data_IF_668712656302
#
_entry.id   IF_668712656302
#
_cell.length_a   1.000
_cell.length_b   1.000
_cell.length_c   1.000
_cell.angle_alpha   90.00
_cell.angle_beta   90.00
_cell.angle_gamma   90.00
#
_symmetry.space_group_name_H-M   'P 1'
#
loop_
_entity.id
_entity.type
_entity.pdbx_description
1 polymer ?
#
# COMPACT_ATOMS: atom_id res chain seq x y z
N UNK A 1 -11.63 35.99 -73.70
CA UNK A 1 -12.03 35.67 -72.11
C UNK A 1 -11.11 34.67 -71.89
N UNK A 2 -10.07 34.73 -71.26
CA UNK A 2 -9.29 33.68 -70.15
C UNK A 2 -9.63 33.38 -69.40
N UNK A 3 -10.05 32.14 -68.74
CA UNK A 3 -10.42 31.65 -67.22
C UNK A 3 -9.07 30.98 -66.61
N UNK A 4 -9.08 31.78 -65.56
CA UNK A 4 -7.54 31.16 -65.12
C UNK A 4 -8.63 30.90 -63.54
N UNK A 5 -7.96 29.34 -63.99
CA UNK A 5 -8.03 28.17 -62.71
C UNK A 5 -7.47 27.94 -61.87
N UNK A 6 -7.47 28.84 -60.42
CA UNK A 6 -6.52 28.43 -59.21
C UNK A 6 -6.75 27.28 -58.49
N UNK A 7 -5.68 26.35 -58.56
CA UNK A 7 -5.76 25.09 -57.17
C UNK A 7 -6.50 25.62 -56.14
N UNK A 8 -7.24 25.56 -55.11
CA UNK A 8 -7.03 25.14 -53.51
C UNK A 8 -6.24 24.05 -53.37
N UNK A 9 -5.15 24.31 -52.72
CA UNK A 9 -4.01 23.29 -51.98
C UNK A 9 -5.05 23.51 -50.61
N UNK A 10 -5.88 22.28 -49.64
CA UNK A 10 -6.50 21.32 -48.83
C UNK A 10 -5.47 20.93 -48.65
N UNK A 11 -4.29 21.90 -47.83
CA UNK A 11 -3.93 21.15 -46.23
C UNK A 11 -4.16 20.56 -45.43
N UNK A 12 -4.47 19.06 -45.71
CA UNK A 12 -5.18 18.57 -44.23
C UNK A 12 -3.90 17.94 -43.21
N UNK A 13 -4.69 18.90 -41.97
CA UNK A 13 -3.83 18.83 -40.70
C UNK A 13 -4.02 17.56 -40.43
N UNK A 14 -3.11 16.57 -40.97
CA UNK A 14 -2.93 14.86 -40.06
C UNK A 14 -2.74 15.15 -38.54
N UNK A 15 -4.04 15.15 -37.71
CA UNK A 15 -3.96 15.07 -36.50
C UNK A 15 -3.20 13.60 -36.38
N UNK A 16 -2.04 13.82 -35.78
CA UNK A 16 -1.16 12.66 -35.18
C UNK A 16 -1.96 12.44 -34.02
N UNK A 17 -3.08 11.40 -33.37
CA UNK A 17 -3.46 11.16 -32.27
C UNK A 17 -2.21 10.33 -31.54
N UNK A 18 -2.03 11.02 -30.76
CA UNK A 18 -0.73 10.68 -29.77
C UNK A 18 -1.07 9.50 -29.10
N UNK A 19 -0.45 8.55 -29.83
CA UNK A 19 -0.65 6.96 -28.89
C UNK A 19 0.07 6.98 -27.88
N UNK A 20 -0.11 7.21 -26.61
CA UNK A 20 0.65 7.86 -25.68
C UNK A 20 0.46 6.33 -24.82
N UNK A 21 1.42 6.24 -23.41
CA UNK A 21 1.30 5.36 -22.67
C UNK A 21 0.74 5.74 -21.64
N UNK A 22 -0.05 5.58 -20.36
CA UNK A 22 -0.12 6.59 -19.21
C UNK A 22 0.92 5.79 -18.25
N UNK A 23 1.32 6.36 -17.25
CA UNK A 23 1.61 5.98 -16.22
C UNK A 23 1.25 6.45 -15.01
N UNK A 24 1.52 5.84 -13.67
CA UNK A 24 0.49 6.37 -12.02
C UNK A 24 2.51 6.81 -11.26
N UNK A 25 1.60 7.64 -10.99
CA UNK A 25 2.39 8.31 -9.44
C UNK A 25 1.77 8.40 -8.53
N UNK A 26 2.41 7.94 -7.32
CA UNK A 26 1.48 8.11 -6.19
C UNK A 26 2.43 8.77 -4.73
N UNK A 27 1.10 10.03 -4.41
CA UNK A 27 1.98 11.18 -3.88
C UNK A 27 1.21 11.53 -2.41
N UNK A 28 1.28 12.34 -1.70
CA UNK A 28 0.71 12.56 -0.84
C UNK A 28 0.55 14.06 -0.70
N UNK A 29 -0.32 15.18 -0.75
CA UNK A 29 -0.48 16.84 -1.04
C UNK A 29 -0.75 17.08 0.68
N UNK A 30 0.06 17.89 1.32
CA UNK A 30 -0.72 18.75 2.68
C UNK A 30 -0.05 19.95 2.69
N UNK A 31 -1.15 20.60 3.63
CA UNK A 31 -0.77 22.09 3.70
C UNK A 31 0.67 22.02 4.77
N UNK A 32 0.95 23.76 4.89
CA UNK A 32 1.83 24.25 5.99
C UNK A 32 1.74 23.27 7.27
N UNK A 33 0.77 23.06 7.63
CA UNK A 33 0.86 22.36 9.32
C UNK A 33 0.42 21.02 8.99
N UNK A 34 1.22 20.43 7.79
CA UNK A 34 0.75 18.66 7.24
C UNK A 34 0.00 18.09 7.28
N UNK A 35 -1.22 19.29 7.44
CA UNK A 35 -2.62 18.19 7.14
C UNK A 35 -2.98 18.36 5.53
N UNK A 36 -3.27 16.61 5.37
CA UNK A 36 -3.50 16.38 3.79
C UNK A 36 -4.65 17.13 2.95
N UNK A 37 -4.45 17.35 1.91
CA UNK A 37 -5.18 17.96 1.07
C UNK A 37 -5.52 17.20 -0.39
N UNK A 38 -7.17 16.46 -0.51
CA UNK A 38 -7.33 15.35 -1.14
C UNK A 38 -8.36 15.99 -2.01
N UNK A 39 -8.79 17.17 -2.48
CA UNK A 39 -9.69 17.87 -3.18
C UNK A 39 -8.57 18.78 -4.26
N UNK A 40 -7.53 17.83 -4.38
CA UNK A 40 -6.73 18.75 -5.89
C UNK A 40 -6.88 18.15 -7.06
N UNK A 41 -6.88 19.01 -7.97
CA UNK A 41 -7.50 18.58 -9.21
C UNK A 41 -5.81 18.45 -10.22
N UNK A 42 -6.19 17.61 -11.50
CA UNK A 42 -5.45 17.57 -12.43
C UNK A 42 -4.86 18.97 -12.64
N UNK A 43 -5.31 19.99 -12.81
CA UNK A 43 -4.25 20.92 -13.45
C UNK A 43 -3.98 21.49 -12.30
N UNK A 44 -3.74 21.31 -10.93
CA UNK A 44 -2.87 21.53 -10.21
C UNK A 44 -1.51 20.99 -9.63
N UNK A 45 -1.84 19.71 -10.42
CA UNK A 45 -0.57 18.74 -10.22
C UNK A 45 0.47 19.12 -11.27
N UNK A 46 1.71 19.20 -11.42
CA UNK A 46 3.25 19.36 -12.37
C UNK A 46 3.53 17.97 -11.96
N UNK A 47 3.63 17.01 -13.06
CA UNK A 47 4.84 16.14 -13.39
C UNK A 47 6.04 16.34 -14.18
N UNK A 48 7.16 15.96 -13.64
CA UNK A 48 7.99 16.31 -14.71
C UNK A 48 9.64 14.70 -14.83
N UNK A 49 9.24 14.51 -15.77
CA UNK A 49 9.65 12.86 -16.09
C UNK A 49 11.47 13.34 -17.42
N UNK A 50 12.22 12.82 -16.39
CA UNK A 50 13.54 13.14 -17.06
C UNK A 50 14.02 14.39 -17.66
N UNK A 51 13.22 15.53 -16.70
CA UNK A 51 13.25 16.93 -16.70
C UNK A 51 12.12 17.95 -17.95
N UNK A 52 11.65 16.97 -18.37
CA UNK A 52 10.57 17.51 -19.51
C UNK A 52 9.24 17.23 -18.24
N UNK A 53 8.42 18.33 -18.62
CA UNK A 53 6.60 18.21 -17.96
C UNK A 53 6.33 17.07 -18.65
N UNK A 54 5.03 16.56 -18.08
CA UNK A 54 3.73 15.90 -18.80
C UNK A 54 2.24 16.39 -18.35
N UNK A 55 1.92 15.82 -19.14
CA UNK A 55 0.54 15.95 -19.14
C UNK A 55 0.00 15.15 -18.11
N UNK A 56 -0.66 15.75 -16.94
CA UNK A 56 -1.76 15.04 -16.05
C UNK A 56 -3.09 14.73 -16.86
N UNK A 57 -3.21 13.09 -16.66
CA UNK A 57 -4.72 12.86 -16.98
C UNK A 57 -5.56 13.03 -16.09
N UNK A 58 -5.70 12.72 -15.13
CA UNK A 58 -6.17 11.92 -14.03
C UNK A 58 -5.66 11.79 -12.85
N UNK A 59 -6.60 12.32 -11.73
CA UNK A 59 -5.82 12.56 -10.33
C UNK A 59 -7.10 12.05 -9.39
N UNK A 60 -6.87 10.82 -8.55
CA UNK A 60 -7.93 10.50 -7.61
C UNK A 60 -7.42 10.28 -6.46
N UNK A 61 -7.95 9.88 -5.32
CA UNK A 61 -7.94 9.27 -4.03
C UNK A 61 -7.20 7.92 -4.38
N UNK A 62 -6.80 7.43 -3.65
CA UNK A 62 -5.74 6.10 -3.94
C UNK A 62 -6.37 4.79 -3.31
N UNK A 63 -7.19 4.21 -4.30
CA UNK A 63 -8.08 3.06 -4.01
C UNK A 63 -7.44 1.73 -4.13
N UNK A 64 -5.89 1.69 -4.03
CA UNK A 64 -5.50 0.39 -4.10
C UNK A 64 -5.45 -0.80 -3.24
N UNK A 65 -5.36 -1.88 -3.71
CA UNK A 65 -6.01 -3.28 -2.65
C UNK A 65 -5.22 -3.43 -1.45
N UNK A 66 -5.54 -3.74 -0.15
CA UNK A 66 -4.82 -3.85 1.03
C UNK A 66 -5.38 -5.15 1.58
N UNK A 67 -3.89 -5.74 2.27
CA UNK A 67 -3.73 -7.00 2.98
C UNK A 67 -3.91 -6.76 3.87
N UNK A 68 -4.60 -7.57 5.22
CA UNK A 68 -4.42 -7.54 6.48
C UNK A 68 -4.07 -8.91 6.98
N UNK A 69 -3.05 -8.87 7.81
CA UNK A 69 -2.75 -10.04 8.28
C UNK A 69 -2.42 -9.76 9.74
N UNK A 70 -3.50 -10.68 10.64
CA UNK A 70 -3.55 -11.06 12.00
C UNK A 70 -2.71 -11.63 12.28
N UNK A 71 -2.27 -11.55 13.76
CA UNK A 71 -1.77 -11.95 14.76
C UNK A 71 -2.82 -13.53 15.68
N UNK A 72 -3.23 -14.71 15.06
CA UNK A 72 -3.98 -15.46 15.83
C UNK A 72 -3.53 -16.69 16.62
N UNK A 73 -2.35 -16.69 17.07
CA UNK A 73 -1.47 -17.81 17.55
C UNK A 73 -1.54 -17.91 18.78
N UNK A 74 -1.25 -18.86 19.78
CA UNK A 74 -1.44 -19.14 21.10
C UNK A 74 -0.92 -17.70 21.95
N UNK A 75 0.05 -17.39 21.54
CA UNK A 75 0.10 -15.88 22.46
C UNK A 75 -0.26 -14.64 22.19
N UNK A 76 -1.00 -14.47 21.10
CA UNK A 76 -1.90 -13.72 20.55
C UNK A 76 -3.27 -13.27 21.54
N UNK A 77 -3.74 -14.48 22.33
CA UNK A 77 -4.83 -14.69 22.88
C UNK A 77 -5.25 -13.42 24.07
N UNK A 78 -4.21 -12.59 24.27
CA UNK A 78 -4.83 -11.12 25.02
C UNK A 78 -5.42 -9.98 24.09
N UNK A 79 -4.58 -10.23 23.19
CA UNK A 79 -4.57 -9.33 22.11
C UNK A 79 -5.58 -9.63 20.91
N UNK A 80 -5.75 -10.23 20.74
CA UNK A 80 -6.53 -11.07 19.67
C UNK A 80 -8.00 -9.81 19.91
N UNK A 81 -8.83 -9.60 20.61
CA UNK A 81 -10.14 -9.18 20.76
C UNK A 81 -9.54 -7.47 20.43
N UNK A 82 -8.56 -7.16 20.58
CA UNK A 82 -7.96 -5.55 20.47
C UNK A 82 -7.85 -5.34 19.12
N UNK A 83 -7.11 -6.30 19.01
CA UNK A 83 -6.64 -6.66 17.32
C UNK A 83 -7.81 -6.28 16.53
N UNK A 84 -8.74 -7.38 16.05
CA UNK A 84 -9.88 -7.58 15.48
C UNK A 84 -10.80 -5.92 15.66
N UNK A 85 -10.79 -5.65 16.56
CA UNK A 85 -11.61 -4.25 16.99
C UNK A 85 -11.39 -3.14 16.80
N UNK A 86 -9.85 -2.89 16.39
CA UNK A 86 -8.82 -1.87 16.09
C UNK A 86 -8.78 -2.28 14.22
N UNK A 87 -9.01 -3.62 13.75
CA UNK A 87 -8.88 -3.90 12.62
C UNK A 87 -10.09 -3.72 11.78
N UNK A 88 -11.20 -3.70 12.57
CA UNK A 88 -13.02 -3.44 12.02
C UNK A 88 -12.99 -2.01 11.80
N UNK A 89 -12.29 -1.43 12.81
CA UNK A 89 -12.67 0.64 12.61
C UNK A 89 -11.30 0.89 11.85
N UNK A 90 -10.23 0.37 11.29
CA UNK A 90 -9.41 0.47 10.16
C UNK A 90 -10.02 0.59 8.65
N UNK A 91 -11.02 -1.08 9.02
CA UNK A 91 -11.78 -1.07 7.55
C UNK A 91 -12.63 -0.26 7.33
N UNK A 92 -13.30 0.30 8.16
CA UNK A 92 -14.39 1.11 8.07
C UNK A 92 -13.85 2.69 7.74
N UNK A 93 -12.93 3.41 8.62
CA UNK A 93 -12.25 4.48 7.54
C UNK A 93 -11.68 4.70 6.59
N UNK A 94 -11.28 2.99 5.85
CA UNK A 94 -10.35 3.28 4.51
C UNK A 94 -11.72 3.17 3.62
N UNK A 95 -12.99 2.84 3.50
CA UNK A 95 -13.75 2.98 2.96
C UNK A 95 -13.64 1.87 1.21
N UNK A 96 -14.65 2.06 0.44
CA UNK A 96 -14.49 1.10 -0.36
C UNK A 96 -13.02 0.66 -1.07
N UNK A 97 -12.44 0.20 -0.45
CA UNK A 97 -10.92 -0.14 -1.40
C UNK A 97 -11.46 -1.63 -1.41
N UNK A 98 -10.60 -2.43 -2.16
CA UNK A 98 -10.41 -4.03 -2.16
C UNK A 98 -9.36 -3.94 -1.01
N UNK A 99 -10.02 -4.92 0.22
CA UNK A 99 -9.16 -5.39 1.33
C UNK A 99 -9.27 -6.95 1.29
N UNK A 100 -8.47 -7.43 1.85
CA UNK A 100 -8.57 -8.89 2.16
C UNK A 100 -7.98 -9.18 3.36
N UNK A 101 -8.26 -10.18 4.42
CA UNK A 101 -8.03 -10.36 5.95
C UNK A 101 -7.02 -11.75 5.89
N UNK A 102 -6.14 -11.78 6.50
CA UNK A 102 -5.67 -13.54 6.66
C UNK A 102 -5.03 -13.32 8.22
N UNK A 103 -4.53 -14.66 8.79
CA UNK A 103 -3.78 -14.64 10.21
C UNK A 103 -2.43 -15.47 9.82
N UNK A 104 -1.71 -15.11 10.73
CA UNK A 104 -0.08 -15.37 10.47
C UNK A 104 0.11 -16.83 11.89
N UNK A 105 -0.74 -17.37 12.60
CA UNK A 105 -0.84 -18.53 12.84
C UNK A 105 -0.56 -19.78 12.31
N UNK A 106 0.43 -20.67 12.38
CA UNK A 106 0.99 -21.66 11.68
C UNK A 106 -0.01 -22.65 11.46
N UNK A 107 -0.31 -23.15 9.99
CA UNK A 107 -0.21 -22.34 8.67
C UNK A 107 -0.82 -20.90 8.87
N UNK A 108 -0.44 -19.77 7.84
CA UNK A 108 -0.72 -18.79 7.67
C UNK A 108 -1.54 -19.30 6.59
N UNK A 109 -2.77 -18.24 7.16
CA UNK A 109 -4.33 -18.99 5.65
C UNK A 109 -4.48 -17.20 5.51
N UNK A 110 -5.13 -16.84 4.42
CA UNK A 110 -5.98 -15.98 3.91
C UNK A 110 -7.42 -16.35 4.53
N UNK A 111 -8.70 -15.66 5.16
CA UNK A 111 -9.42 -15.72 5.51
C UNK A 111 -10.04 -15.37 4.61
N UNK A 112 -10.29 -14.28 4.12
CA UNK A 112 -11.07 -13.31 2.69
C UNK A 112 -10.39 -13.34 1.31
N UNK A 113 -11.19 -12.57 0.34
CA UNK A 113 -10.74 -12.28 -0.77
C UNK A 113 -10.80 -10.77 -1.15
N UNK A 114 -10.29 -10.21 -1.86
CA UNK A 114 -10.87 -9.08 -2.62
C UNK A 114 -11.92 -8.57 -3.02
N UNK A 115 -12.71 -9.50 -3.47
CA UNK A 115 -13.89 -9.72 -4.64
C UNK A 115 -14.98 -9.66 -3.13
N UNK A 116 -14.93 -10.01 -1.89
CA UNK A 116 -15.60 -9.98 -0.43
C UNK A 116 -16.05 -8.50 0.00
N UNK A 117 -17.23 -8.70 0.34
CA UNK A 117 -18.09 -7.43 0.93
C UNK A 117 -17.82 -6.84 2.13
N UNK A 118 -17.73 -6.02 2.24
CA UNK A 118 -17.29 -5.32 3.71
C UNK A 118 -18.18 -6.24 4.98
N UNK A 119 -19.40 -6.67 5.15
CA UNK A 119 -19.73 -7.74 6.10
C UNK A 119 -19.37 -8.97 5.98
N UNK A 120 -18.67 -9.58 4.83
CA UNK A 120 -17.68 -10.59 4.99
C UNK A 120 -16.72 -10.31 5.19
N UNK A 121 -15.74 -9.22 5.37
CA UNK A 121 -14.48 -8.79 6.08
C UNK A 121 -15.01 -8.81 8.07
N UNK A 122 -16.00 -7.95 8.06
CA UNK A 122 -16.50 -8.18 9.50
C UNK A 122 -16.61 -9.62 10.22
N UNK A 123 -17.17 -10.60 9.44
CA UNK A 123 -17.94 -11.55 9.83
C UNK A 123 -16.43 -12.43 10.53
N UNK A 124 -15.75 -12.21 9.15
CA UNK A 124 -14.14 -13.24 9.26
C UNK A 124 -13.34 -12.52 10.29
N UNK A 125 -13.78 -11.00 10.62
CA UNK A 125 -12.63 -10.93 11.90
C UNK A 125 -13.54 -11.60 13.30
N UNK A 126 -14.43 -11.32 13.56
CA UNK A 126 -15.55 -11.99 14.45
C UNK A 126 -15.28 -13.44 15.28
N UNK A 127 -15.25 -13.99 13.69
CA UNK A 127 -15.08 -15.89 13.56
C UNK A 127 -13.50 -16.18 13.91
N UNK A 128 -12.43 -14.82 14.13
CA UNK A 128 -11.38 -15.40 14.33
C UNK A 128 -11.17 -15.58 15.40
N UNK A 129 -10.63 -17.11 15.30
CA UNK A 129 -10.20 -17.06 17.21
C UNK A 129 -9.01 -17.63 17.23
N UNK A 130 -8.45 -17.38 18.50
CA UNK A 130 -6.53 -18.26 19.02
C UNK A 130 -6.75 -19.51 18.55
N UNK A 131 -5.66 -19.93 17.80
CA UNK A 131 -5.14 -20.92 17.59
C UNK A 131 -4.34 -21.42 18.71
N UNK A 132 -4.90 -22.63 19.53
CA UNK A 132 -4.16 -22.77 20.68
C UNK A 132 -3.24 -23.54 19.86
N UNK A 133 -1.86 -23.40 21.32
CA UNK A 133 -0.90 -24.53 20.82
C UNK A 133 -0.28 -23.97 19.47
N UNK A 134 -0.69 -23.26 18.50
CA UNK A 134 0.08 -22.74 17.31
C UNK A 134 0.89 -21.78 17.84
N UNK A 135 2.11 -21.58 17.01
CA UNK A 135 2.74 -20.35 16.92
C UNK A 135 2.48 -19.42 16.15
N UNK A 136 3.38 -18.21 15.58
CA UNK A 136 2.68 -17.04 14.71
C UNK A 136 3.84 -17.23 13.82
N UNK A 137 3.68 -17.43 12.42
CA UNK A 137 4.91 -17.43 11.34
C UNK A 137 4.76 -15.92 10.76
N UNK A 138 5.69 -15.16 11.20
CA UNK A 138 5.28 -13.26 11.10
C UNK A 138 5.90 -13.38 9.78
N UNK A 139 7.33 -13.99 9.10
CA UNK A 139 7.93 -13.80 7.90
C UNK A 139 6.87 -14.73 7.03
N UNK A 140 6.19 -15.81 7.08
CA UNK A 140 5.27 -16.63 6.27
C UNK A 140 4.17 -16.14 5.97
N UNK A 141 3.53 -15.29 7.31
CA UNK A 141 2.42 -14.63 6.86
C UNK A 141 2.26 -13.62 6.09
N UNK A 142 3.69 -12.59 6.46
CA UNK A 142 3.88 -11.66 5.62
C UNK A 142 4.27 -12.23 3.71
N UNK A 143 4.68 -13.08 3.68
CA UNK A 143 4.59 -13.37 2.43
C UNK A 143 3.83 -14.01 1.64
N UNK A 144 3.05 -14.89 2.56
CA UNK A 144 1.06 -14.64 1.72
C UNK A 144 0.49 -14.04 1.48
N UNK A 145 0.79 -12.92 2.00
CA UNK A 145 0.11 -11.43 1.70
C UNK A 145 0.67 -10.88 0.84
N UNK A 146 1.76 -10.81 0.86
CA UNK A 146 2.61 -10.51 -0.25
C UNK A 146 2.23 -11.30 -1.83
N UNK A 147 2.70 -12.44 -1.87
CA UNK A 147 1.84 -13.38 -2.59
C UNK A 147 0.12 -13.05 -3.06
N UNK A 148 -0.30 -12.75 -2.20
CA UNK A 148 -2.50 -12.48 -2.56
C UNK A 148 -2.11 -10.93 -3.37
N UNK A 149 -1.50 -10.26 -2.89
CA UNK A 149 -0.88 -8.64 -3.54
C UNK A 149 -0.63 -9.15 -4.82
N UNK A 150 0.49 -9.98 -4.87
CA UNK A 150 1.02 -9.83 -6.46
C UNK A 150 0.13 -10.57 -7.61
N UNK A 151 -0.78 -11.47 -6.70
CA UNK A 151 -1.83 -11.90 -7.95
C UNK A 151 -2.54 -10.61 -8.25
N UNK A 152 -3.19 -9.87 -7.96
CA UNK A 152 -3.81 -8.44 -8.06
C UNK A 152 -3.99 -8.15 -9.76
N UNK A 153 -1.79 -8.03 -9.54
CA UNK A 153 -1.39 -7.06 -10.58
C UNK A 153 -1.17 -5.49 -10.13
N UNK A 154 -1.97 -5.20 -9.21
CA UNK A 154 -1.78 -3.78 -9.03
C UNK A 154 -0.69 -3.29 -8.82
N UNK A 155 -0.69 -1.81 -9.16
CA UNK A 155 0.35 -1.36 -9.74
C UNK A 155 1.35 -0.81 -7.96
N UNK A 156 0.36 -0.44 -7.27
CA UNK A 156 0.39 0.19 -5.79
C UNK A 156 -0.40 -1.15 -5.03
N UNK A 157 -0.20 -1.52 -3.89
CA UNK A 157 -0.77 -1.93 -2.78
C UNK A 157 -0.56 -1.36 -1.23
N UNK A 158 -0.82 -2.26 0.05
CA UNK A 158 -0.33 -2.22 1.34
C UNK A 158 -0.56 -3.48 1.67
N UNK A 159 0.80 -3.53 2.32
CA UNK A 159 0.68 -5.11 3.19
C UNK A 159 0.34 -4.30 4.80
N UNK A 160 -0.16 -4.72 5.58
CA UNK A 160 -0.51 -4.57 7.20
C UNK A 160 -0.19 -5.62 7.99
N UNK A 161 0.75 -5.77 9.01
CA UNK A 161 1.06 -6.99 9.71
C UNK A 161 1.07 -6.50 11.07
N UNK A 162 -0.21 -7.79 11.53
CA UNK A 162 0.08 -7.08 13.16
C UNK A 162 0.27 -8.29 14.27
N UNK A 163 1.21 -8.01 15.04
CA UNK A 163 1.82 -9.48 15.96
C UNK A 163 1.85 -8.93 17.03
N UNK A 164 1.54 -10.08 18.11
CA UNK A 164 1.51 -9.91 19.83
C UNK A 164 2.42 -10.37 19.86
N UNK A 165 3.47 -10.83 18.67
CA UNK A 165 4.94 -11.91 19.67
C UNK A 165 5.68 -11.41 18.35
N UNK A 166 7.29 -11.13 18.64
CA UNK A 166 7.90 -11.49 17.33
C UNK A 166 8.36 -12.86 17.37
N UNK A 167 7.93 -13.72 17.84
CA UNK A 167 8.23 -15.18 17.77
C UNK A 167 8.29 -15.44 16.26
N UNK A 168 9.02 -16.33 15.46
CA UNK A 168 9.07 -16.68 14.04
C UNK A 168 9.49 -17.94 14.18
N UNK A 169 8.57 -19.18 13.51
CA UNK A 169 8.34 -20.04 13.55
C UNK A 169 9.13 -20.54 11.86
N UNK A 170 9.62 -19.94 11.63
CA UNK A 170 9.80 -20.26 9.72
C UNK A 170 10.91 -21.47 9.35
N UNK A 171 10.14 -22.04 8.74
CA UNK A 171 11.25 -23.27 8.39
C UNK A 171 11.82 -22.50 6.60
N UNK A 172 11.32 -21.44 6.44
CA UNK A 172 11.98 -20.85 4.83
C UNK A 172 13.52 -20.16 5.39
N UNK A 173 14.11 -19.71 4.28
CA UNK A 173 15.29 -18.47 4.84
C UNK A 173 14.62 -17.43 4.83
N UNK A 174 14.98 -16.24 5.30
CA UNK A 174 14.02 -15.05 5.68
C UNK A 174 14.88 -14.24 4.52
N UNK A 175 15.59 -15.25 3.53
CA UNK A 175 16.11 -13.97 2.67
C UNK A 175 15.20 -14.46 1.20
N UNK A 176 14.64 -15.44 1.27
CA UNK A 176 13.65 -16.02 0.38
C UNK A 176 12.54 -15.12 0.52
N UNK A 177 11.73 -15.42 1.45
CA UNK A 177 10.66 -14.66 2.05
C UNK A 177 10.65 -12.57 2.07
N UNK A 178 12.14 -11.87 2.20
CA UNK A 178 12.49 -10.76 2.26
C UNK A 178 12.25 -10.49 0.64
N UNK A 179 12.42 -11.53 -0.10
CA UNK A 179 12.76 -11.09 -1.39
C UNK A 179 11.31 -11.56 -2.43
N UNK A 180 10.58 -12.11 -1.43
CA UNK A 180 8.85 -12.49 -2.24
C UNK A 180 8.01 -11.06 -1.78
N UNK A 181 8.25 -10.65 -0.44
CA UNK A 181 7.61 -9.68 -0.05
C UNK A 181 7.64 -7.95 -0.63
N UNK A 182 9.43 -8.07 -1.30
CA UNK A 182 9.59 -6.86 -1.99
C UNK A 182 9.35 -6.85 -3.24
N UNK A 183 9.49 -8.11 -4.23
CA UNK A 183 9.21 -8.11 -5.41
C UNK A 183 7.24 -8.03 -5.43
N UNK A 184 6.74 -8.09 -4.12
CA UNK A 184 5.37 -7.98 -4.68
C UNK A 184 4.91 -6.51 -5.01
N UNK A 185 5.95 -5.70 -4.65
CA UNK A 185 5.66 -4.07 -4.66
C UNK A 185 5.05 -3.58 -4.05
N UNK A 186 4.57 -4.50 -2.85
CA UNK A 186 3.54 -3.95 -1.62
C UNK A 186 4.29 -3.12 -0.70
N UNK A 187 3.83 -1.68 0.18
CA UNK A 187 4.47 -1.03 0.88
C UNK A 187 3.98 -2.12 2.15
N UNK A 188 4.86 -2.35 3.32
CA UNK A 188 4.72 -3.36 4.18
C UNK A 188 4.70 -2.22 5.62
N UNK A 189 3.46 -2.41 6.35
CA UNK A 189 3.21 -1.92 7.44
C UNK A 189 3.23 -3.11 8.53
N UNK A 190 4.23 -2.43 9.69
CA UNK A 190 4.08 -4.16 11.01
C UNK A 190 3.60 -3.34 12.27
N UNK A 191 2.40 -3.10 13.02
CA UNK A 191 2.15 -2.90 14.25
C UNK A 191 2.44 -4.07 15.23
N UNK A 192 3.60 -4.03 16.06
CA UNK A 192 3.96 -5.49 16.86
C UNK A 192 4.28 -4.52 18.20
N UNK A 193 3.03 -5.49 19.29
CA UNK A 193 2.95 -5.23 20.82
C UNK A 193 3.94 -6.25 21.53
N UNK A 194 4.72 -5.40 21.92
CA UNK A 194 6.22 -6.35 22.80
C UNK A 194 5.78 -6.01 24.28
N UNK A 195 4.42 -6.24 24.73
CA UNK A 195 4.03 -5.99 26.05
C UNK A 195 4.25 -7.23 27.10
N UNK A 196 4.74 -8.19 26.22
CA UNK A 196 4.89 -9.38 26.87
C UNK A 196 6.38 -10.42 26.69
N UNK A 197 7.39 -9.40 26.03
CA UNK A 197 8.79 -9.93 26.11
C UNK A 197 9.10 -10.74 26.90
N UNK A 198 9.60 -11.90 26.78
CA UNK A 198 10.39 -12.71 27.55
C UNK A 198 11.51 -11.85 26.90
N UNK A 199 12.46 -11.74 28.31
CA UNK A 199 14.00 -11.16 27.87
C UNK A 199 14.79 -12.59 27.98
N UNK A 200 15.19 -12.84 26.75
CA UNK A 200 16.18 -13.77 26.52
C UNK A 200 15.96 -14.82 25.48
N UNK A 201 14.90 -14.76 24.61
CA UNK A 201 14.82 -15.52 23.28
C UNK A 201 15.87 -14.60 22.13
N UNK A 202 16.64 -15.22 21.85
CA UNK A 202 17.76 -14.81 20.82
C UNK A 202 16.70 -14.77 19.04
N UNK A 203 15.78 -15.42 18.87
CA UNK A 203 15.42 -15.99 17.56
C UNK A 203 14.25 -14.59 17.30
N UNK A 204 13.52 -14.15 18.50
CA UNK A 204 12.59 -12.88 18.14
C UNK A 204 13.14 -11.69 17.88
N UNK A 205 14.85 -11.33 17.84
CA UNK A 205 15.07 -9.75 17.34
C UNK A 205 15.48 -10.34 16.10
N UNK A 206 15.66 -11.32 15.70
CA UNK A 206 15.98 -11.43 14.06
C UNK A 206 14.66 -10.97 13.11
N UNK A 207 13.59 -11.72 13.34
CA UNK A 207 12.85 -11.69 12.84
C UNK A 207 11.97 -9.73 12.87
N UNK A 208 11.97 -9.49 13.89
CA UNK A 208 11.38 -7.97 14.63
C UNK A 208 12.58 -7.09 13.31
N UNK A 209 13.64 -7.45 13.04
CA UNK A 209 15.06 -6.90 12.31
C UNK A 209 14.74 -6.74 10.87
N UNK A 210 14.58 -8.21 10.85
CA UNK A 210 13.69 -8.72 9.10
C UNK A 210 12.79 -7.76 8.87
N UNK A 211 11.65 -8.07 9.30
CA UNK A 211 10.70 -7.08 9.16
C UNK A 211 10.60 -5.65 9.33
N UNK A 212 11.74 -5.05 10.33
CA UNK A 212 11.64 -3.64 10.17
C UNK A 212 12.48 -2.80 8.67
N UNK A 213 13.93 -4.15 8.55
CA UNK A 213 14.37 -3.89 6.75
C UNK A 213 13.66 -3.84 5.99
N UNK A 214 12.52 -4.62 5.71
CA UNK A 214 11.70 -4.65 4.58
C UNK A 214 11.07 -3.54 4.67
N UNK A 215 10.35 -2.97 5.55
CA UNK A 215 9.27 -2.23 6.04
C UNK A 215 9.90 -0.81 5.56
N UNK A 216 11.38 -0.61 5.38
CA UNK A 216 11.66 0.59 5.72
C UNK A 216 12.37 0.49 3.80
N UNK A 217 12.82 -0.47 3.64
CA UNK A 217 12.84 -0.98 1.63
C UNK A 217 11.67 -0.15 1.26
N UNK A 218 10.26 -1.30 1.52
CA UNK A 218 9.30 -0.93 0.85
C UNK A 218 8.64 0.89 1.00
N UNK A 219 9.30 1.51 1.79
CA UNK A 219 9.12 2.56 2.00
C UNK A 219 7.63 2.76 3.26
N UNK A 220 7.50 1.48 4.28
CA UNK A 220 6.40 1.37 5.14
C UNK A 220 6.96 1.80 6.19
N UNK A 221 6.87 0.90 7.47
CA UNK A 221 7.17 1.80 8.77
C UNK A 221 6.99 0.41 9.39
N UNK A 222 7.54 -0.17 10.79
CA UNK A 222 7.59 -0.68 11.53
C UNK A 222 7.28 0.03 13.04
N UNK A 223 6.26 -0.34 13.47
CA UNK A 223 6.16 0.36 14.87
C UNK A 223 5.67 -0.72 15.95
N UNK A 224 6.71 -0.23 17.32
CA UNK A 224 6.23 -0.89 18.22
C UNK A 224 5.28 -0.45 19.05
N UNK A 225 4.51 -1.31 19.74
CA UNK A 225 3.45 -0.84 20.99
C UNK A 225 3.72 -1.28 22.18
N UNK A 226 3.63 -1.03 22.84
CA UNK A 226 3.68 -1.81 24.55
C UNK A 226 2.06 -2.22 25.20
N UNK A 227 1.30 -1.79 24.59
CA UNK A 227 -0.02 -2.58 24.78
C UNK A 227 -0.86 -3.00 23.97
N UNK A 228 -1.79 -3.61 23.86
CA UNK A 228 -2.75 -4.08 22.90
C UNK A 228 -3.55 -2.83 22.55
N UNK A 229 -4.50 -2.63 23.68
CA UNK A 229 -4.68 -1.12 23.27
C UNK A 229 -4.23 0.18 22.40
N UNK A 230 -2.81 -0.10 22.16
CA UNK A 230 -2.09 1.05 20.89
C UNK A 230 -2.51 0.36 19.88
N UNK A 231 -2.59 -0.08 19.28
CA UNK A 231 -3.23 -1.62 17.55
C UNK A 231 -4.14 -0.16 17.29
N UNK A 232 -5.53 0.58 18.01
CA UNK A 232 -6.35 0.70 17.24
C UNK A 232 -5.55 2.72 17.41
N UNK A 233 -5.18 3.32 17.82
CA UNK A 233 -4.70 4.49 17.41
C UNK A 233 -3.37 4.61 15.97
N UNK A 234 -2.26 3.26 16.19
CA UNK A 234 -1.59 3.14 15.87
C UNK A 234 -2.31 2.73 13.69
N UNK A 235 -3.75 2.24 13.69
CA UNK A 235 -4.16 1.93 12.61
C UNK A 235 -4.83 3.01 12.24
N UNK A 236 -5.30 3.74 13.14
CA UNK A 236 -6.02 5.55 12.93
C UNK A 236 -5.25 5.76 11.80
N UNK A 237 -3.91 6.16 12.48
CA UNK A 237 -2.98 7.25 11.86
C UNK A 237 -2.51 6.02 10.66
N UNK A 238 -2.37 5.14 10.46
CA UNK A 238 -2.22 4.43 9.01
C UNK A 238 -3.61 4.93 7.95
N UNK A 239 -4.88 5.15 8.72
CA UNK A 239 -5.77 4.96 7.67
C UNK A 239 -5.38 6.18 7.04
N UNK A 240 -5.49 7.29 8.03
CA UNK A 240 -5.17 8.97 7.25
C UNK A 240 -4.26 8.71 6.73
N UNK A 241 -2.98 8.21 6.34
CA UNK A 241 -1.89 8.35 5.95
C UNK A 241 -2.56 7.30 4.56
N UNK A 242 -2.78 6.41 4.67
CA UNK A 242 -3.48 5.88 3.14
C UNK A 242 -4.86 6.58 2.55
N UNK A 243 -5.59 6.74 3.61
CA UNK A 243 -6.99 7.72 2.92
C UNK A 243 -6.25 9.09 2.20
N UNK A 244 -4.83 9.63 2.39
CA UNK A 244 -4.76 11.05 2.09
C UNK A 244 -3.64 10.63 1.17
N UNK A 245 -3.17 9.51 0.42
CA UNK A 245 -3.02 9.25 -0.72
C UNK A 245 -3.32 9.49 -2.15
N UNK A 246 -2.68 9.99 -3.47
CA UNK A 246 -3.50 10.24 -4.37
C UNK A 246 -2.73 9.38 -5.59
N UNK A 247 -3.54 9.35 -6.56
CA UNK A 247 -2.58 8.63 -7.97
C UNK A 247 -2.93 9.55 -8.71
N UNK A 248 -2.35 9.93 -9.46
CA UNK A 248 -2.18 10.68 -10.38
C UNK A 248 -1.63 10.01 -11.30
N UNK A 249 -2.54 9.63 -12.44
CA UNK A 249 -2.16 9.56 -13.93
C UNK A 249 -1.78 10.46 -15.11
N UNK A 250 -0.52 9.83 -15.57
CA UNK A 250 -0.31 11.14 -16.38
C UNK A 250 0.64 10.51 -17.38
N UNK A 251 0.64 10.95 -18.58
CA UNK A 251 0.84 10.76 -20.32
C UNK A 251 2.39 10.92 -20.37
N UNK A 252 2.79 9.23 -20.83
CA UNK A 252 4.52 9.04 -21.24
C UNK A 252 4.68 8.56 -22.21
N UNK A 253 5.65 8.62 -23.14
CA UNK A 253 6.38 8.12 -24.47
C UNK A 253 6.17 6.58 -23.94
N UNK A 254 5.25 5.79 -25.48
CA UNK A 254 5.14 4.73 -25.49
C UNK A 254 6.50 3.93 -24.86
N UNK A 255 6.81 2.51 -24.48
CA UNK A 255 8.01 1.92 -24.12
C UNK A 255 9.47 2.82 -23.06
N UNK A 256 8.98 3.58 -22.86
CA UNK A 256 9.91 4.66 -21.82
C UNK A 256 9.65 4.24 -20.37
N UNK A 257 11.32 3.81 -19.95
CA UNK A 257 11.60 3.77 -18.52
C UNK A 257 10.85 5.27 -17.42
N UNK A 258 10.44 4.71 -16.08
CA UNK A 258 10.25 5.73 -15.16
C UNK A 258 11.52 6.27 -15.14
N UNK A 259 11.82 7.81 -15.12
CA UNK A 259 13.03 8.34 -14.92
C UNK A 259 13.02 9.61 -14.03
N UNK A 260 13.99 10.19 -13.30
CA UNK A 260 14.18 11.27 -12.08
C UNK A 260 12.35 11.83 -12.12
N UNK A 261 10.76 10.85 -11.89
CA UNK A 261 9.84 11.37 -11.86
C UNK A 261 10.18 12.26 -10.65
N UNK A 262 9.70 13.83 -10.75
CA UNK A 262 9.10 14.84 -9.90
C UNK A 262 8.14 15.00 -9.64
N UNK A 263 7.31 15.04 -8.89
CA UNK A 263 5.69 15.57 -8.39
C UNK A 263 5.87 16.76 -7.91
N UNK A 264 4.93 17.77 -7.99
CA UNK A 264 4.84 19.15 -7.66
C UNK A 264 3.37 19.53 -7.81
N UNK A 265 2.86 20.33 -6.68
CA UNK A 265 1.77 20.93 -7.10
C UNK A 265 1.47 22.54 -7.30
N UNK A 266 0.15 23.20 -7.87
CA UNK A 266 0.44 25.10 -8.17
C UNK A 266 -0.32 25.44 -7.13
N UNK A 267 -0.84 24.64 -5.71
CA UNK A 267 -1.16 25.04 -4.71
C UNK A 267 -0.38 25.99 -4.01
N UNK A 268 -0.33 27.11 -3.24
CA UNK A 268 0.42 28.47 -2.47
C UNK A 268 0.46 27.59 -1.25
N UNK A 269 1.44 27.18 -0.60
CA UNK A 269 1.71 26.88 1.10
C UNK A 269 1.92 25.35 1.05
N UNK A 270 1.13 24.56 -0.37
CA UNK A 270 1.12 23.47 -0.53
C UNK A 270 2.19 22.63 -0.71
N UNK A 271 2.95 21.70 0.36
CA UNK A 271 3.43 20.61 0.10
C UNK A 271 3.18 19.24 -0.33
N UNK A 272 4.41 19.12 -1.45
CA UNK A 272 3.94 17.82 -2.09
C UNK A 272 5.04 16.45 -1.63
N UNK A 273 4.76 14.93 -1.77
CA UNK A 273 5.47 13.86 -0.79
C UNK A 273 5.56 12.69 -2.38
N UNK A 274 6.00 12.75 -3.16
CA UNK A 274 5.62 11.42 -4.32
C UNK A 274 5.94 9.99 -3.35
N UNK A 275 5.37 9.18 -3.20
CA UNK A 275 5.34 7.66 -2.78
C UNK A 275 5.97 7.06 -3.71
N UNK A 276 5.97 6.76 -4.89
CA UNK A 276 6.00 5.94 -6.09
C UNK A 276 6.00 6.21 -7.52
N UNK A 277 6.37 5.89 -8.20
CA UNK A 277 6.17 5.08 -9.87
C UNK A 277 6.04 4.12 -9.90
N UNK A 278 4.44 3.69 -10.88
CA UNK A 278 4.35 2.44 -11.14
C UNK A 278 4.86 2.21 -12.62
N UNK A 279 5.65 1.35 -12.80
CA UNK A 279 6.19 1.23 -14.17
C UNK A 279 4.88 0.49 -14.90
N UNK A 280 4.82 0.75 -16.00
CA UNK A 280 3.67 0.03 -17.47
C UNK A 280 4.64 -0.47 -18.89
#
# INVERSE_FOLDING_TARGET
MRVVIIPVVLAGALAFAQTGASRTALAIVSDARNKAIVDVGADDFVIQEAGQAREVLSVRVADYPVVVMLDSGGDARLDLPLMRKAVQRFIERLGPRPIAIGTIADPPRMLTTFDDDHQKLLDALEQLEVAPGTRSDLLQGAALGADTIRATGAPFSALIVLSSTPADGTSRTADELVASIVDSGAVLHVIANRSTQVVGQSGNIRSGQAMRTIAEQTRGAYTVTYSAASYQPALDRLSERLTSEMMIEYLVPPGSKPVDVKVGVRLAGAKVRGLGVAPR
#
